data_IF_431872517436
#
_entry.id   IF_431872517436
#
_cell.length_a   1.000
_cell.length_b   1.000
_cell.length_c   1.000
_cell.angle_alpha   90.00
_cell.angle_beta   90.00
_cell.angle_gamma   90.00
#
_symmetry.space_group_name_H-M   'P 1'
#
loop_
_entity.id
_entity.type
_entity.pdbx_description
1 polymer ?
#
# COMPACT_ATOMS: atom_id res chain seq x y z
N UNK A 1 19.24 26.49 17.10
CA UNK A 1 19.96 25.53 16.20
C UNK A 1 19.03 24.56 15.49
N UNK A 2 18.46 24.39 14.85
CA UNK A 2 17.85 22.86 13.86
C UNK A 2 18.65 22.45 13.24
N UNK A 3 18.76 20.97 13.32
CA UNK A 3 19.23 20.05 12.71
C UNK A 3 19.50 20.17 11.16
N UNK A 4 18.64 20.63 10.76
CA UNK A 4 18.99 21.39 9.04
C UNK A 4 20.26 22.54 8.98
N UNK A 5 20.43 23.13 10.29
CA UNK A 5 21.41 24.24 10.23
C UNK A 5 22.74 23.94 10.62
N UNK A 6 23.04 22.35 11.14
CA UNK A 6 24.36 21.75 11.99
C UNK A 6 24.98 20.71 10.72
N UNK A 7 23.80 19.84 10.17
CA UNK A 7 24.74 19.17 9.12
C UNK A 7 25.53 19.80 8.22
N UNK A 8 25.31 20.68 7.44
CA UNK A 8 25.78 21.48 6.43
C UNK A 8 27.21 22.45 6.96
N UNK A 9 27.21 22.92 7.86
CA UNK A 9 27.95 23.41 8.58
C UNK A 9 29.16 22.61 9.45
N UNK A 10 28.87 21.70 10.33
CA UNK A 10 30.10 20.61 11.05
C UNK A 10 30.48 19.74 10.00
N UNK A 11 29.62 18.75 8.77
CA UNK A 11 30.29 18.26 8.05
C UNK A 11 31.56 18.06 7.23
N UNK A 12 31.34 19.39 6.47
CA UNK A 12 32.45 19.86 5.60
C UNK A 12 33.87 19.82 6.63
N UNK A 13 33.35 20.88 7.87
CA UNK A 13 34.97 21.42 8.50
C UNK A 13 35.34 19.94 9.34
N UNK A 14 34.76 18.83 9.67
CA UNK A 14 35.21 18.00 9.81
C UNK A 14 35.92 17.07 8.63
N UNK A 15 35.48 16.85 7.74
CA UNK A 15 36.46 16.67 6.58
C UNK A 15 37.53 17.23 6.15
N UNK A 16 37.14 18.38 6.50
CA UNK A 16 38.63 18.93 6.19
C UNK A 16 39.76 18.95 7.70
N UNK A 17 39.23 18.37 8.87
CA UNK A 17 40.15 18.49 9.55
C UNK A 17 41.18 16.58 9.32
N UNK A 18 40.15 15.66 9.28
CA UNK A 18 40.57 14.34 8.99
C UNK A 18 41.46 14.66 7.82
N UNK A 19 41.24 15.12 6.58
CA UNK A 19 42.53 15.46 5.56
C UNK A 19 43.35 15.89 6.08
N UNK A 20 43.33 17.12 6.85
CA UNK A 20 44.66 17.54 6.91
C UNK A 20 45.51 16.57 8.14
N UNK A 21 44.50 15.75 9.12
CA UNK A 21 45.62 14.69 10.16
C UNK A 21 46.08 13.23 9.52
N UNK A 22 45.25 13.35 8.03
CA UNK A 22 46.24 11.73 7.36
C UNK A 22 44.81 10.81 7.46
N UNK A 23 43.99 10.65 8.48
CA UNK A 23 43.05 9.85 8.74
C UNK A 23 41.96 9.51 7.80
N UNK A 24 42.00 8.45 7.30
CA UNK A 24 40.75 7.92 7.05
C UNK A 24 39.18 8.24 7.89
N UNK A 25 38.16 8.97 6.94
CA UNK A 25 37.14 9.04 7.79
C UNK A 25 36.17 7.70 7.74
N UNK A 26 35.32 7.55 9.29
CA UNK A 26 34.61 6.48 9.63
C UNK A 26 33.42 6.44 8.54
N UNK A 27 33.09 5.08 8.11
CA UNK A 27 32.29 4.82 7.01
C UNK A 27 30.78 5.67 7.14
N UNK A 28 30.19 5.53 8.41
CA UNK A 28 29.08 6.20 8.69
C UNK A 28 28.27 7.75 8.25
N UNK A 29 30.33 8.72 8.54
CA UNK A 29 30.21 9.86 7.71
C UNK A 29 31.00 9.34 6.76
N UNK A 30 31.35 9.03 5.90
CA UNK A 30 31.48 9.22 4.70
C UNK A 30 30.18 8.88 3.83
N UNK A 31 29.35 7.70 4.20
CA UNK A 31 28.02 8.18 3.69
C UNK A 31 27.07 9.18 4.05
N UNK A 32 27.49 9.61 5.14
CA UNK A 32 26.82 11.04 5.59
C UNK A 32 27.04 12.49 4.72
N UNK A 33 27.98 12.48 4.36
CA UNK A 33 28.75 13.46 3.42
C UNK A 33 28.58 13.04 1.84
N UNK A 34 28.20 11.32 1.78
CA UNK A 34 27.91 11.33 0.18
C UNK A 34 26.76 11.23 -0.20
N UNK A 35 25.73 11.43 0.73
CA UNK A 35 24.15 11.56 0.58
C UNK A 35 24.27 12.95 0.74
N UNK A 36 24.74 13.48 1.36
CA UNK A 36 24.45 15.41 1.49
C UNK A 36 24.86 15.76 0.26
N UNK A 37 26.26 15.18 -0.27
CA UNK A 37 26.67 15.40 -2.04
C UNK A 37 25.92 15.45 -2.80
N UNK A 38 25.18 14.50 -3.04
CA UNK A 38 24.28 13.54 -3.54
C UNK A 38 23.28 14.78 -3.82
N UNK A 39 22.81 14.71 -2.86
CA UNK A 39 21.08 15.73 -2.39
C UNK A 39 21.65 17.46 -2.95
N UNK A 40 22.80 17.87 -2.52
CA UNK A 40 22.88 18.84 -2.50
C UNK A 40 23.38 19.45 -3.86
N UNK A 41 24.08 18.44 -5.19
CA UNK A 41 24.22 18.69 -6.63
C UNK A 41 23.23 18.11 -6.99
N UNK A 42 22.19 17.24 -6.87
CA UNK A 42 21.04 17.06 -7.43
C UNK A 42 19.86 17.52 -7.48
N UNK A 43 19.56 18.40 -6.56
CA UNK A 43 18.34 18.51 -6.28
C UNK A 43 17.60 18.56 -7.36
N UNK A 44 17.96 19.89 -8.04
CA UNK A 44 17.83 20.80 -9.19
C UNK A 44 16.96 19.54 -10.23
N UNK A 45 17.63 18.52 -9.89
CA UNK A 45 17.38 17.16 -11.19
C UNK A 45 16.17 16.51 -9.90
N UNK A 46 16.53 16.13 -9.14
CA UNK A 46 15.37 15.12 -7.99
C UNK A 46 13.56 15.79 -7.47
N UNK A 47 13.79 17.08 -7.64
CA UNK A 47 12.47 17.63 -7.44
C UNK A 47 11.82 17.45 -8.86
N UNK A 48 11.83 18.43 -10.28
CA UNK A 48 11.44 18.40 -11.09
C UNK A 48 11.53 16.65 -11.59
N UNK A 49 12.22 15.52 -11.58
CA UNK A 49 12.37 14.09 -11.49
C UNK A 49 11.17 13.13 -10.70
N UNK A 50 10.98 13.81 -9.49
CA UNK A 50 10.08 13.47 -8.33
C UNK A 50 8.53 13.93 -8.96
N UNK A 51 8.66 15.58 -9.53
CA UNK A 51 7.29 15.66 -10.00
C UNK A 51 7.20 14.93 -10.77
N UNK A 52 7.69 15.51 -12.13
CA UNK A 52 7.49 14.28 -13.66
C UNK A 52 7.12 13.11 -13.41
N UNK A 53 7.89 11.93 -12.46
CA UNK A 53 7.77 10.81 -11.98
C UNK A 53 5.98 10.74 -11.36
N UNK A 54 5.73 11.43 -10.47
CA UNK A 54 4.18 11.41 -9.69
C UNK A 54 3.34 11.74 -10.77
N UNK A 55 3.50 12.81 -11.60
CA UNK A 55 2.62 13.10 -12.87
C UNK A 55 2.62 12.02 -13.31
N UNK A 56 3.25 11.83 -14.39
CA UNK A 56 3.60 10.20 -15.33
C UNK A 56 2.72 9.38 -14.40
N UNK A 57 2.94 8.47 -13.14
CA UNK A 57 2.04 7.81 -12.72
C UNK A 57 0.71 7.77 -12.80
N UNK A 58 0.12 9.02 -12.06
CA UNK A 58 -0.99 9.81 -12.12
C UNK A 58 -1.13 9.69 -13.45
N UNK A 59 -1.14 10.05 -14.82
CA UNK A 59 -1.29 9.93 -16.01
C UNK A 59 -1.37 8.33 -16.59
N UNK A 60 -0.50 7.73 -16.23
CA UNK A 60 -0.37 5.98 -16.44
C UNK A 60 -1.56 5.60 -16.01
N UNK A 61 -2.22 5.84 -14.82
CA UNK A 61 -3.15 5.13 -13.56
C UNK A 61 -4.49 5.80 -13.68
N UNK A 62 -4.68 6.80 -15.03
CA UNK A 62 -5.92 7.28 -15.64
C UNK A 62 -6.48 6.45 -16.85
N UNK A 63 -5.26 5.50 -17.31
CA UNK A 63 -5.54 4.32 -18.28
C UNK A 63 -6.06 3.28 -17.29
N UNK A 64 -6.94 2.71 -18.64
CA UNK A 64 -7.46 1.31 -18.17
C UNK A 64 -6.41 0.35 -18.10
N UNK A 65 -5.59 -0.17 -18.47
CA UNK A 65 -4.77 -0.50 -18.56
C UNK A 65 -3.32 -0.99 -17.35
N UNK A 66 -3.44 1.20 -16.86
CA UNK A 66 -2.52 1.23 -15.23
C UNK A 66 -3.46 1.30 -14.32
N UNK A 67 -4.84 1.36 -14.41
CA UNK A 67 -5.44 1.17 -13.51
C UNK A 67 -5.80 -0.22 -13.07
N UNK A 68 -5.34 -1.58 -14.24
CA UNK A 68 -5.44 -2.78 -13.60
C UNK A 68 -4.41 -2.97 -13.03
N UNK A 69 -2.87 -2.95 -13.70
CA UNK A 69 -1.50 -3.21 -13.23
C UNK A 69 -2.01 -2.74 -11.73
N UNK A 70 -1.72 -0.91 -11.80
CA UNK A 70 -2.13 -0.80 -10.07
C UNK A 70 -2.62 -1.39 -9.14
N UNK A 71 -3.85 -1.73 -9.68
CA UNK A 71 -4.69 -2.06 -8.74
C UNK A 71 -4.52 -3.67 -8.41
N UNK A 72 -4.31 -4.84 -9.09
CA UNK A 72 -3.32 -5.74 -9.10
C UNK A 72 -2.34 -6.15 -8.17
N UNK A 73 -0.84 -4.65 -8.25
CA UNK A 73 -0.08 -4.63 -7.76
C UNK A 73 -0.43 -4.39 -6.23
N UNK A 74 -1.41 -3.58 -5.91
CA UNK A 74 -1.90 -3.21 -4.59
C UNK A 74 -2.25 -4.49 -3.76
N UNK A 75 -3.04 -5.18 -4.55
CA UNK A 75 -3.78 -6.61 -4.01
C UNK A 75 -2.88 -7.57 -3.64
N UNK A 76 -1.39 -7.12 -4.16
CA UNK A 76 0.05 -8.32 -3.71
C UNK A 76 0.26 -7.97 -2.95
N UNK A 77 0.17 -6.87 -2.18
CA UNK A 77 0.71 -6.01 -1.55
C UNK A 77 0.76 -6.55 0.10
N UNK A 78 1.05 -7.04 0.73
CA UNK A 78 1.02 -8.24 2.43
C UNK A 78 0.44 -7.70 3.09
N UNK A 79 0.06 -5.76 3.06
CA UNK A 79 -0.91 -5.25 4.25
C UNK A 79 -1.82 -4.91 3.18
N UNK A 80 -1.83 -4.36 2.65
CA UNK A 80 -2.84 -3.55 1.53
C UNK A 80 -3.42 -3.93 1.45
N UNK A 81 -3.15 -5.63 0.19
CA UNK A 81 -4.10 -6.47 -0.54
C UNK A 81 -4.69 -6.70 0.35
N UNK A 82 -4.82 -7.64 1.76
CA UNK A 82 -6.08 -8.21 2.53
C UNK A 82 -7.35 -7.24 2.54
N UNK A 83 -6.54 -6.01 3.31
CA UNK A 83 -7.68 -4.96 3.24
C UNK A 83 -8.11 -4.40 2.41
N UNK A 84 -7.75 -4.03 1.08
CA UNK A 84 -8.72 -4.34 -0.15
C UNK A 84 -9.56 -4.95 -0.61
N UNK A 85 -9.09 -6.07 -0.38
CA UNK A 85 -9.74 -7.58 -0.99
C UNK A 85 -11.17 -7.55 0.46
N UNK A 86 -10.83 -7.47 1.60
CA UNK A 86 -11.94 -7.70 2.55
C UNK A 86 -13.10 -5.71 2.14
N UNK A 87 -12.29 -5.05 1.81
CA UNK A 87 -13.27 -3.63 1.32
C UNK A 87 -14.10 -4.20 0.16
N UNK A 88 -13.72 -4.87 -0.46
CA UNK A 88 -14.12 -4.88 -2.08
C UNK A 88 -15.02 -6.54 -1.57
N UNK A 89 -15.17 -7.18 -0.83
CA UNK A 89 -16.32 -8.08 -0.56
C UNK A 89 -17.42 -7.65 0.44
N UNK A 90 -17.07 -6.45 1.44
CA UNK A 90 -17.91 -5.79 1.97
C UNK A 90 -18.97 -5.03 1.05
N UNK A 91 -18.01 -4.39 0.08
CA UNK A 91 -18.89 -3.65 -0.84
C UNK A 91 -19.72 -4.62 -1.69
N UNK A 92 -19.15 -5.32 -2.06
CA UNK A 92 -19.91 -6.47 -3.23
C UNK A 92 -20.99 -7.04 -2.44
N UNK A 93 -20.82 -7.27 -1.12
CA UNK A 93 -22.15 -7.84 -0.41
C UNK A 93 -23.04 -6.82 -0.24
N UNK A 94 -22.73 -5.86 0.24
CA UNK A 94 -23.94 -4.95 0.46
C UNK A 94 -24.86 -3.94 -0.72
N UNK A 95 -23.98 -3.88 -1.87
CA UNK A 95 -24.68 -3.48 -3.01
C UNK A 95 -25.14 -4.18 -3.78
N UNK A 96 -24.90 -5.60 -3.69
CA UNK A 96 -25.81 -6.60 -4.10
C UNK A 96 -26.52 -6.94 -3.11
N UNK A 97 -26.96 -7.02 -1.98
CA UNK A 97 -28.00 -7.26 -1.23
C UNK A 97 -29.11 -6.19 -1.59
N UNK A 98 -28.52 -5.09 -1.84
CA UNK A 98 -29.73 -3.71 -1.79
C UNK A 98 -30.52 -3.84 -3.34
N UNK A 99 -29.83 -4.11 -3.86
CA UNK A 99 -29.98 -4.20 -5.52
C UNK A 99 -31.25 -5.68 -5.17
N UNK A 100 -30.79 -6.66 -4.71
CA UNK A 100 -31.53 -7.99 -4.83
C UNK A 100 -32.59 -7.56 -4.36
N UNK A 101 -32.76 -6.87 -2.79
CA UNK A 101 -33.98 -6.36 -2.07
C UNK A 101 -34.83 -5.53 -2.99
N UNK A 102 -34.20 -4.48 -3.86
CA UNK A 102 -34.74 -3.67 -5.00
C UNK A 102 -35.56 -4.81 -6.53
N UNK A 103 -35.33 -5.95 -5.94
CA UNK A 103 -36.26 -6.97 -6.90
C UNK A 103 -35.40 -6.73 -8.80
N UNK A 104 -34.01 -6.07 -8.59
CA UNK A 104 -33.14 -6.13 -9.40
C UNK A 104 -32.64 -7.19 -9.78
N UNK A 105 -32.49 -7.82 -11.24
CA UNK A 105 -31.69 -9.36 -11.75
C UNK A 105 -30.31 -9.34 -11.10
N UNK A 106 -29.71 -10.24 -11.13
CA UNK A 106 -28.57 -10.85 -10.85
C UNK A 106 -27.53 -10.02 -11.59
N UNK A 107 -28.07 -10.63 -12.83
CA UNK A 107 -27.22 -10.16 -13.95
C UNK A 107 -26.88 -8.38 -14.31
N UNK A 108 -28.35 -7.73 -14.07
CA UNK A 108 -28.29 -6.08 -13.76
C UNK A 108 -27.31 -5.91 -12.99
N UNK A 109 -27.33 -6.55 -11.55
CA UNK A 109 -26.46 -5.98 -10.34
C UNK A 109 -25.22 -6.92 -10.43
N UNK A 110 -24.73 -7.45 -11.12
CA UNK A 110 -23.17 -7.63 -11.68
C UNK A 110 -22.65 -6.58 -12.53
N UNK A 111 -23.73 -6.24 -13.51
CA UNK A 111 -22.96 -4.67 -14.31
C UNK A 111 -22.85 -3.51 -13.07
N UNK A 112 -24.10 -3.55 -12.48
CA UNK A 112 -24.03 -2.55 -11.43
C UNK A 112 -22.41 -2.54 -10.56
N UNK A 113 -21.88 -3.84 -9.59
CA UNK A 113 -20.92 -4.03 -9.68
C UNK A 113 -19.47 -3.22 -10.21
N UNK A 114 -19.27 -3.81 -11.21
CA UNK A 114 -18.30 -4.53 -12.17
C UNK A 114 -17.93 -2.17 -12.00
N UNK A 115 -18.80 -1.95 -11.96
CA UNK A 115 -18.89 -0.26 -12.48
C UNK A 115 -18.45 0.60 -10.79
N UNK A 116 -18.89 0.25 -9.81
CA UNK A 116 -19.15 0.81 -8.51
C UNK A 116 -17.97 -0.29 -7.48
N UNK A 117 -17.34 -1.42 -7.87
CA UNK A 117 -16.26 -2.07 -6.82
C UNK A 117 -15.44 -1.48 -6.56
N UNK A 118 -14.73 -0.97 -7.28
CA UNK A 118 -13.75 0.58 -6.81
C UNK A 118 -12.12 -0.15 -7.10
N UNK A 119 -12.57 -1.56 -7.76
CA UNK A 119 -10.90 -2.01 -8.11
C UNK A 119 -10.44 -2.61 -9.34
N UNK A 120 -10.02 -2.52 -10.53
CA UNK A 120 -10.40 -2.57 -11.57
C UNK A 120 -10.21 -4.12 -11.89
N UNK A 121 -9.39 -5.18 -10.93
CA UNK A 121 -8.96 -5.94 -11.01
C UNK A 121 -10.02 -6.99 -10.54
N UNK A 122 -10.56 -6.68 -9.76
CA UNK A 122 -11.93 -7.42 -9.24
C UNK A 122 -12.79 -7.39 -10.39
N UNK A 123 -13.45 -5.89 -10.61
CA UNK A 123 -14.13 -5.77 -11.46
C UNK A 123 -14.58 -6.18 -12.82
N UNK A 124 -13.27 -7.02 -13.22
CA UNK A 124 -13.40 -7.34 -14.39
C UNK A 124 -13.85 -8.94 -14.17
N UNK A 125 -13.88 -9.76 -12.94
CA UNK A 125 -14.35 -10.70 -12.80
C UNK A 125 -15.21 -11.01 -12.82
N UNK A 126 -16.26 -9.45 -12.13
CA UNK A 126 -17.77 -9.72 -12.32
C UNK A 126 -18.27 -9.33 -14.00
N UNK A 127 -17.43 -9.43 -15.22
CA UNK A 127 -17.55 -9.45 -16.35
C UNK A 127 -17.56 -10.70 -16.34
N UNK A 128 -16.55 -12.11 -16.01
CA UNK A 128 -16.50 -13.42 -16.72
C UNK A 128 -17.55 -13.85 -15.53
N UNK A 129 -18.14 -13.36 -14.54
CA UNK A 129 -19.19 -14.12 -13.77
C UNK A 129 -20.51 -13.87 -14.25
N UNK A 130 -20.35 -12.63 -15.34
CA UNK A 130 -21.88 -11.98 -15.76
C UNK A 130 -21.79 -13.01 -17.04
N UNK A 131 -21.06 -13.52 -18.14
CA UNK A 131 -20.59 -13.85 -18.95
C UNK A 131 -21.12 -15.58 -18.83
N UNK A 132 -20.77 -16.15 -17.35
CA UNK A 132 -21.31 -17.61 -17.15
C UNK A 132 -22.74 -17.49 -16.56
N UNK A 133 -23.30 -16.57 -16.23
CA UNK A 133 -24.50 -16.09 -15.36
C UNK A 133 -25.37 -16.34 -16.70
N UNK A 134 -24.84 -15.78 -18.05
CA UNK A 134 -25.64 -15.83 -19.21
C UNK A 134 -25.46 -17.26 -19.59
N UNK A 135 -24.63 -18.61 -19.29
CA UNK A 135 -25.00 -19.48 -19.76
C UNK A 135 -25.78 -20.59 -19.11
N UNK A 136 -26.41 -20.09 -17.96
CA UNK A 136 -27.18 -20.73 -16.96
C UNK A 136 -26.75 -21.25 -16.36
N UNK A 137 -24.86 -20.63 -15.63
CA UNK A 137 -24.49 -21.77 -14.42
C UNK A 137 -24.79 -21.25 -12.85
N UNK A 138 -25.63 -20.41 -12.63
CA UNK A 138 -26.14 -19.80 -11.61
C UNK A 138 -24.71 -18.62 -10.84
N UNK A 139 -24.58 -18.03 -9.84
CA UNK A 139 -23.54 -17.07 -9.42
C UNK A 139 -22.83 -17.86 -8.62
N UNK A 140 -23.22 -18.98 -7.85
CA UNK A 140 -21.75 -19.37 -6.90
C UNK A 140 -21.11 -20.10 -7.54
N UNK A 141 -21.16 -20.59 -9.02
CA UNK A 141 -20.18 -21.56 -9.63
C UNK A 141 -18.75 -20.73 -10.48
N UNK A 142 -19.40 -19.51 -10.72
CA UNK A 142 -18.73 -18.50 -11.36
C UNK A 142 -17.72 -17.94 -10.32
N UNK A 143 -17.99 -17.44 -8.87
CA UNK A 143 -17.59 -17.00 -8.26
C UNK A 143 -16.73 -18.12 -7.29
N UNK A 144 -16.62 -19.26 -7.43
CA UNK A 144 -15.71 -19.97 -7.10
C UNK A 144 -14.29 -20.04 -7.88
N UNK A 145 -14.83 -20.04 -9.22
CA UNK A 145 -13.80 -19.86 -10.17
C UNK A 145 -13.14 -18.43 -10.07
N UNK A 146 -13.62 -17.67 -9.28
CA UNK A 146 -13.11 -16.19 -9.23
C UNK A 146 -11.34 -16.27 -8.40
N UNK A 147 -10.65 -15.44 -8.85
CA UNK A 147 -9.17 -15.38 -7.81
C UNK A 147 -9.66 -14.42 -6.42
N UNK A 148 -10.29 -13.64 -6.53
CA UNK A 148 -10.47 -12.32 -5.17
C UNK A 148 -11.88 -12.83 -4.57
N UNK A 149 -12.69 -14.40 -4.91
CA UNK A 149 -13.67 -14.27 -3.72
C UNK A 149 -13.21 -15.74 -2.83
N UNK A 150 -13.31 -14.94 -1.62
CA UNK A 150 -12.58 -15.94 -0.28
C UNK A 150 -13.48 -17.49 -0.56
N UNK A 151 -13.43 -18.37 0.33
CA UNK A 151 -14.47 -19.76 0.21
C UNK A 151 -15.93 -19.35 1.03
N UNK A 152 -15.54 -18.63 2.04
CA UNK A 152 -16.62 -17.91 3.12
C UNK A 152 -18.28 -16.80 2.20
N UNK A 153 -17.13 -16.17 1.21
CA UNK A 153 -18.44 -15.40 0.64
C UNK A 153 -18.89 -16.21 -0.57
N UNK A 154 -18.30 -17.12 -1.37
CA UNK A 154 -18.96 -18.49 -2.51
C UNK A 154 -19.74 -19.25 -1.55
N UNK A 155 -19.34 -19.99 -0.33
CA UNK A 155 -19.74 -20.64 0.23
C UNK A 155 -21.44 -20.30 0.63
N UNK A 156 -21.49 -18.72 1.62
CA UNK A 156 -22.58 -18.27 1.72
C UNK A 156 -23.35 -17.95 0.51
N UNK A 157 -23.03 -17.45 -0.50
CA UNK A 157 -23.50 -16.92 -1.30
C UNK A 157 -24.12 -18.29 -2.22
N UNK A 158 -23.78 -19.58 -2.32
CA UNK A 158 -24.27 -20.80 -2.66
C UNK A 158 -25.74 -21.04 -2.11
N UNK A 159 -24.86 -21.21 -0.66
CA UNK A 159 -26.33 -21.30 0.85
C UNK A 159 -27.79 -20.28 0.21
N UNK A 160 -27.07 -19.22 0.18
CA UNK A 160 -28.30 -17.70 -0.27
C UNK A 160 -29.13 -18.53 -1.54
N UNK A 161 -28.57 -19.12 -2.87
CA UNK A 161 -29.21 -19.33 -4.02
C UNK A 161 -30.26 -20.40 -3.99
N UNK A 162 -29.22 -21.09 -3.53
CA UNK A 162 -30.35 -22.60 -3.27
C UNK A 162 -31.60 -22.42 -2.24
N UNK A 163 -31.39 -21.36 -1.21
CA UNK A 163 -32.71 -21.62 -0.40
C UNK A 163 -33.29 -20.46 -0.88
N UNK A 164 -33.04 -19.76 -1.99
CA UNK A 164 -33.73 -18.48 -2.27
C UNK A 164 -33.79 -17.34 -1.48
N UNK A 165 -32.65 -17.27 -0.01
CA UNK A 165 -32.64 -15.80 0.77
C UNK A 165 -31.26 -15.60 0.44
N UNK A 166 -30.96 -15.22 -0.75
CA UNK A 166 -29.43 -14.33 -0.93
C UNK A 166 -29.34 -13.13 -0.64
N UNK A 167 -30.23 -12.53 -0.69
CA UNK A 167 -30.24 -11.13 0.26
C UNK A 167 -29.89 -11.00 1.54
N UNK A 168 -30.14 -11.76 2.21
CA UNK A 168 -29.99 -12.23 4.16
C UNK A 168 -28.61 -12.82 3.94
N UNK A 169 -27.93 -13.60 3.43
CA UNK A 169 -26.76 -14.36 3.07
C UNK A 169 -25.63 -13.46 2.69
N UNK A 170 -26.23 -11.97 1.84
CA UNK A 170 -25.17 -11.02 1.28
C UNK A 170 -25.12 -10.08 2.81
N UNK A 171 -26.20 -10.00 3.19
CA UNK A 171 -26.17 -8.67 4.25
C UNK A 171 -25.00 -9.30 5.33
N UNK A 172 -25.14 -10.53 6.02
CA UNK A 172 -24.18 -10.92 6.57
C UNK A 172 -22.90 -11.00 6.45
N UNK A 173 -22.54 -11.63 5.05
CA UNK A 173 -21.29 -11.18 4.36
C UNK A 173 -20.66 -9.79 4.41
N UNK A 174 -21.52 -9.00 4.50
CA UNK A 174 -21.32 -7.66 4.23
C UNK A 174 -20.92 -6.84 5.83
N UNK A 175 -21.77 -7.79 6.70
CA UNK A 175 -21.48 -7.00 8.19
C UNK A 175 -20.14 -7.97 8.38
N UNK A 176 -20.39 -9.35 8.61
CA UNK A 176 -18.89 -10.43 8.66
C UNK A 176 -17.80 -9.45 8.19
N UNK A 177 -17.49 -8.69 6.75
CA UNK A 177 -16.39 -8.07 6.45
C UNK A 177 -16.52 -6.47 6.53
N UNK A 178 -17.56 -5.73 7.12
CA UNK A 178 -17.80 -4.40 7.55
C UNK A 178 -16.14 -4.61 8.86
N UNK A 179 -16.84 -5.66 9.62
CA UNK A 179 -16.07 -6.13 11.04
C UNK A 179 -14.55 -6.09 10.45
N UNK A 180 -14.40 -6.70 9.60
CA UNK A 180 -13.04 -7.41 9.03
C UNK A 180 -12.07 -6.51 8.92
N UNK A 181 -12.74 -5.21 7.92
CA UNK A 181 -12.19 -4.33 7.35
C UNK A 181 -11.59 -2.99 8.49
N UNK A 182 -12.76 -2.90 9.46
CA UNK A 182 -12.38 -2.26 10.64
C UNK A 182 -11.35 -2.66 11.45
N UNK A 183 -11.21 -3.90 11.53
CA UNK A 183 -10.25 -4.74 12.57
C UNK A 183 -8.65 -4.70 11.84
N UNK A 184 -8.79 -4.75 10.51
CA UNK A 184 -7.50 -4.83 9.50
C UNK A 184 -7.26 -3.20 9.77
N UNK A 185 -7.98 -2.18 9.54
CA UNK A 185 -7.24 -0.58 9.27
C UNK A 185 -6.95 -0.16 11.31
N UNK A 186 -7.45 -0.75 12.08
CA UNK A 186 -7.15 -0.30 13.57
C UNK A 186 -5.55 -1.29 13.79
N UNK A 187 -5.70 -2.29 12.94
CA UNK A 187 -4.34 -3.16 13.31
C UNK A 187 -2.91 -2.55 12.67
N UNK A 188 -3.25 -1.78 11.37
CA UNK A 188 -2.24 -1.15 10.42
C UNK A 188 -2.05 0.15 11.10
N UNK A 189 -3.10 0.60 11.83
CA UNK A 189 -3.07 1.76 12.62
C UNK A 189 -1.90 1.67 14.16
N UNK A 190 -2.44 0.77 14.95
CA UNK A 190 -1.24 -0.01 15.82
C UNK A 190 -0.14 -0.28 15.56
N UNK A 191 0.20 -0.72 14.36
CA UNK A 191 1.77 -0.96 13.84
C UNK A 191 1.89 0.36 13.23
N UNK A 192 1.60 1.33 12.78
CA UNK A 192 2.64 2.55 12.65
C UNK A 192 3.45 3.15 13.93
N UNK A 193 2.88 3.25 14.86
CA UNK A 193 3.61 3.49 16.02
C UNK A 193 5.30 3.16 16.42
N UNK A 194 5.18 1.92 16.33
CA UNK A 194 6.30 1.11 16.55
C UNK A 194 7.28 1.25 15.21
N UNK A 195 6.76 1.27 14.33
CA UNK A 195 7.57 1.21 12.94
C UNK A 195 8.32 2.72 12.60
N UNK A 196 7.44 3.64 12.97
CA UNK A 196 8.46 4.70 13.04
C UNK A 196 8.65 5.20 14.21
N UNK A 197 8.82 4.81 14.97
CA UNK A 197 9.96 4.93 16.15
C UNK A 197 10.76 3.76 15.88
N UNK A 198 10.98 2.82 15.32
CA UNK A 198 12.02 2.37 14.83
C UNK A 198 12.67 2.76 13.86
N UNK A 199 11.99 3.39 12.97
CA UNK A 199 12.45 3.89 11.67
C UNK A 199 13.40 5.32 12.37
N UNK A 200 12.76 6.07 13.00
CA UNK A 200 13.20 7.09 13.93
C UNK A 200 14.47 6.75 14.26
N UNK A 201 14.46 5.72 15.21
CA UNK A 201 15.65 5.53 16.03
C UNK A 201 16.94 4.75 15.37
N UNK A 202 16.56 4.16 13.55
CA UNK A 202 17.46 4.31 12.88
C UNK A 202 18.12 5.15 12.38
N UNK A 203 17.62 6.36 12.11
CA UNK A 203 18.23 7.39 11.07
C UNK A 203 18.51 8.47 12.25
N UNK A 204 17.97 8.68 13.54
CA UNK A 204 18.70 9.24 14.66
C UNK A 204 20.32 8.47 14.85
N UNK A 205 20.04 7.06 15.61
CA UNK A 205 21.70 6.19 15.12
C UNK A 205 22.88 6.54 14.50
N UNK A 206 22.05 6.35 13.15
CA UNK A 206 22.82 6.63 12.17
C UNK A 206 24.03 8.31 11.84
N UNK A 207 22.85 9.01 11.63
CA UNK A 207 23.77 10.59 12.18
C UNK A 207 24.68 10.18 13.35
N UNK A 208 24.01 9.95 14.91
CA UNK A 208 25.12 10.06 16.06
C UNK A 208 26.21 9.33 15.89
N UNK A 209 25.77 8.12 14.72
CA UNK A 209 27.50 7.30 14.88
C UNK A 209 28.62 8.31 13.29
N UNK A 210 27.40 8.93 12.85
CA UNK A 210 28.14 9.44 11.67
C UNK A 210 28.90 11.20 12.42
N UNK A 211 28.86 11.69 13.65
CA UNK A 211 29.05 12.61 14.36
C UNK A 211 30.36 12.28 15.52
N UNK A 212 29.50 10.67 16.43
CA UNK A 212 30.65 10.91 17.10
C UNK A 212 31.72 9.95 17.31
N UNK A 213 31.64 8.66 15.70
CA UNK A 213 33.00 8.18 15.52
C UNK A 213 34.35 9.09 15.30
N UNK A 214 33.79 10.01 13.94
CA UNK A 214 35.01 10.96 14.33
C UNK A 214 35.49 11.73 15.26
N UNK A 215 34.94 12.25 16.41
CA UNK A 215 35.52 12.91 17.50
C UNK A 215 35.97 11.74 18.22
N UNK A 216 35.42 10.54 18.11
CA UNK A 216 36.28 9.19 19.12
C UNK A 216 37.77 8.73 18.82
N UNK A 217 37.36 8.83 17.59
CA UNK A 217 39.41 8.63 16.62
C UNK A 217 40.17 9.88 16.86
N UNK A 218 39.52 11.10 16.69
CA UNK A 218 40.20 12.47 17.38
C UNK A 218 41.27 12.46 18.58
N UNK A 219 39.92 12.14 19.84
CA UNK A 219 40.62 11.83 20.86
C UNK A 219 41.87 10.62 21.12
N UNK A 220 42.03 10.23 20.19
CA UNK A 220 42.92 9.18 20.18
C UNK A 220 44.23 9.21 20.16
N UNK A 221 44.21 10.65 19.53
CA UNK A 221 45.40 10.72 18.72
C UNK A 221 46.21 11.55 19.66
N UNK A 222 45.28 12.33 20.94
CA UNK A 222 45.80 13.21 21.92
C UNK A 222 46.75 12.62 22.67
N UNK A 223 46.89 11.48 22.57
CA UNK A 223 47.36 10.41 23.99
C UNK A 223 48.67 9.68 22.98
#
# INVERSE_FOLDING_TARGET
LSLHDALPIFIPKFAAIFKSAGLDLPLPTVLAIGLYNFLANFWFLLIPGLVGGILALIWYTRTNQGRFYLHTLLLRLPIIGPVMQKAAMSRFASIFAILQTSGITALNSLTILSSTIGNAAISREFDTIRELLIEGRGISEPLRSSKYFPPMVVNMVAVGEQAGNLDEMLREISAHYDDEVEYAVSQMSANLGPILIVGLAVVVGFFALAIFLPMWDLTKMVR
#
